data_IF_507859752873
#
_entry.id   IF_507859752873
#
_cell.length_a   1.000
_cell.length_b   1.000
_cell.length_c   1.000
_cell.angle_alpha   90.00
_cell.angle_beta   90.00
_cell.angle_gamma   90.00
#
_symmetry.space_group_name_H-M   'P 1'
#
loop_
_entity.id
_entity.type
_entity.pdbx_description
1 polymer ?
#
# COMPACT_ATOMS: atom_id res chain seq x y z
N UNK A 1 -5.79 -0.80 6.74
CA UNK A 1 -6.80 0.34 7.41
C UNK A 1 -7.38 0.51 6.71
N UNK A 2 -8.80 -0.34 5.75
CA UNK A 2 -9.79 0.47 4.63
C UNK A 2 -11.13 0.89 5.67
N UNK A 3 -11.31 1.88 4.79
CA UNK A 3 -13.28 2.27 5.62
C UNK A 3 -13.79 1.94 5.49
N UNK A 4 -14.03 1.34 3.98
CA UNK A 4 -15.64 0.41 3.79
C UNK A 4 -15.69 -0.91 3.89
N UNK A 5 -14.83 -1.76 4.20
CA UNK A 5 -14.38 -2.66 4.58
C UNK A 5 -14.36 -3.78 3.30
N UNK A 6 -14.34 -3.38 2.27
CA UNK A 6 -13.46 -4.07 1.02
C UNK A 6 -12.44 -4.16 0.68
N UNK A 7 -12.07 -5.07 1.61
CA UNK A 7 -10.34 -5.43 1.04
C UNK A 7 -9.69 -6.30 0.43
N UNK A 8 -10.47 -6.67 -0.40
CA UNK A 8 -9.94 -7.68 -1.83
C UNK A 8 -10.19 -6.40 -2.87
N UNK A 9 -9.07 -6.89 -4.01
CA UNK A 9 -9.24 -6.52 -5.13
C UNK A 9 -10.63 -5.97 -6.04
N UNK A 10 -10.86 -4.93 -6.61
CA UNK A 10 -12.24 -4.55 -7.55
C UNK A 10 -12.04 -5.14 -8.37
N UNK A 11 -10.92 -5.79 -9.18
CA UNK A 11 -11.19 -6.21 -10.61
C UNK A 11 -9.86 -7.98 -10.55
N UNK A 12 -10.11 -8.81 -10.58
CA UNK A 12 -9.55 -9.96 -10.95
C UNK A 12 -8.91 -10.20 -12.33
N UNK A 13 -8.00 -9.51 -12.60
CA UNK A 13 -7.41 -9.32 -14.13
C UNK A 13 -6.56 -10.94 -14.24
N UNK A 14 -6.10 -10.92 -15.54
CA UNK A 14 -5.43 -11.90 -15.62
C UNK A 14 -3.66 -11.96 -15.33
N UNK A 15 -3.33 -12.81 -14.81
CA UNK A 15 -1.88 -13.27 -14.55
C UNK A 15 -1.38 -13.16 -15.60
N UNK A 16 0.32 -13.04 -15.42
CA UNK A 16 1.09 -13.52 -17.03
C UNK A 16 2.31 -14.44 -16.02
N UNK A 17 2.24 -15.91 -16.72
CA UNK A 17 2.90 -16.93 -16.04
C UNK A 17 4.62 -17.14 -17.15
N UNK A 18 5.59 -17.32 -16.40
CA UNK A 18 6.96 -17.37 -17.10
C UNK A 18 7.29 -18.91 -17.43
N UNK A 19 8.22 -19.02 -18.20
CA UNK A 19 8.13 -20.33 -18.14
C UNK A 19 9.32 -20.88 -17.12
N UNK A 20 9.71 -20.41 -16.21
CA UNK A 20 10.62 -20.61 -14.85
C UNK A 20 9.27 -20.58 -13.93
N UNK A 21 8.56 -20.51 -14.05
CA UNK A 21 7.66 -20.72 -12.51
C UNK A 21 7.53 -19.30 -12.18
N UNK A 22 7.91 -17.91 -12.53
CA UNK A 22 7.37 -16.74 -12.10
C UNK A 22 6.04 -16.57 -12.27
N UNK A 23 5.75 -15.56 -11.66
CA UNK A 23 3.86 -15.28 -11.55
C UNK A 23 4.30 -13.53 -11.31
N UNK A 24 3.71 -13.09 -12.24
CA UNK A 24 3.47 -11.41 -12.17
C UNK A 24 1.99 -11.36 -12.60
N UNK A 25 1.44 -10.39 -11.75
CA UNK A 25 -0.27 -9.95 -11.97
C UNK A 25 -0.13 -8.95 -10.83
N UNK A 26 -1.07 -7.81 -11.73
CA UNK A 26 -1.12 -6.78 -11.40
C UNK A 26 -2.78 -5.96 -11.17
N UNK A 27 -3.39 -6.48 -10.03
CA UNK A 27 -4.91 -5.65 -10.54
C UNK A 27 -5.35 -4.73 -10.30
N UNK A 28 -5.91 -4.31 -10.85
CA UNK A 28 -6.57 -2.52 -10.55
C UNK A 28 -7.83 -2.56 -8.98
N UNK A 29 -6.93 -1.99 -8.32
CA UNK A 29 -7.96 -1.49 -7.22
C UNK A 29 -8.06 -0.17 -6.93
N UNK A 30 -9.32 0.22 -6.42
CA UNK A 30 -9.63 1.89 -5.85
C UNK A 30 -9.79 1.50 -4.26
N UNK A 31 -8.75 2.04 -3.61
CA UNK A 31 -8.70 1.73 -1.81
C UNK A 31 -9.48 3.07 -1.21
N UNK A 32 -10.27 3.03 -0.66
CA UNK A 32 -10.77 3.83 0.44
C UNK A 32 -9.70 4.01 1.68
N UNK A 33 -9.01 4.30 2.39
CA UNK A 33 -7.57 4.30 3.08
C UNK A 33 -8.51 5.40 4.36
N UNK A 34 -8.63 4.84 5.54
CA UNK A 34 -8.99 5.57 6.49
C UNK A 34 -7.38 6.59 6.80
N UNK A 35 -7.81 7.44 7.33
CA UNK A 35 -6.69 8.57 7.40
C UNK A 35 -7.17 9.48 8.43
N UNK A 36 -6.01 10.01 9.74
CA UNK A 36 -6.06 10.90 10.55
C UNK A 36 -5.75 12.37 9.43
N UNK A 37 -6.71 13.45 9.99
CA UNK A 37 -6.64 14.94 9.28
C UNK A 37 -6.38 15.76 10.54
N UNK A 38 -4.87 16.49 10.16
CA UNK A 38 -4.34 17.25 11.04
C UNK A 38 -4.73 18.96 10.38
N UNK A 39 -5.89 19.77 11.20
CA UNK A 39 -6.61 21.08 10.82
C UNK A 39 -6.19 22.02 11.15
N UNK A 40 -4.57 21.70 11.65
CA UNK A 40 -4.19 23.12 12.57
C UNK A 40 -3.79 24.18 11.88
N UNK A 41 -3.26 23.97 10.31
CA UNK A 41 -2.50 25.15 9.35
C UNK A 41 -3.54 25.47 8.17
N UNK A 42 -5.08 24.66 8.60
CA UNK A 42 -5.60 24.91 7.09
C UNK A 42 -5.28 26.52 6.59
N UNK A 43 -5.56 26.83 5.12
CA UNK A 43 -6.06 25.39 3.99
C UNK A 43 -4.08 25.50 3.98
N UNK A 44 -3.04 25.70 4.07
CA UNK A 44 -1.76 25.18 4.17
C UNK A 44 -1.31 23.99 5.25
N UNK A 45 -1.99 23.37 5.46
CA UNK A 45 -1.71 22.23 6.23
C UNK A 45 -0.74 21.18 5.09
N UNK A 46 0.16 20.08 5.63
CA UNK A 46 0.48 19.12 5.37
C UNK A 46 -0.48 17.75 6.04
N UNK A 47 -0.73 16.70 4.77
CA UNK A 47 -0.97 15.59 5.96
C UNK A 47 -0.23 14.37 5.52
N UNK A 48 -0.50 12.91 6.45
CA UNK A 48 0.56 12.13 6.49
C UNK A 48 -0.43 10.99 6.79
N UNK A 49 -1.09 10.59 5.41
CA UNK A 49 -1.95 9.55 4.92
C UNK A 49 -0.89 7.99 4.99
N UNK A 50 -1.47 7.10 5.25
CA UNK A 50 -0.74 6.05 5.55
C UNK A 50 -1.43 4.57 4.71
N UNK A 51 -1.21 3.52 3.82
CA UNK A 51 -1.71 2.40 3.31
C UNK A 51 -0.81 1.25 3.63
N UNK A 52 -1.77 0.31 4.27
CA UNK A 52 -1.07 -0.87 4.71
C UNK A 52 -1.53 -2.16 3.89
N UNK A 53 -0.57 -3.00 3.63
CA UNK A 53 -0.83 -3.87 3.28
C UNK A 53 0.24 -5.48 3.84
N UNK A 54 -0.91 -6.28 4.26
CA UNK A 54 -0.43 -7.55 4.87
C UNK A 54 -1.43 -8.62 4.27
N UNK A 55 -0.70 -9.91 4.11
CA UNK A 55 -2.03 -11.40 3.96
C UNK A 55 -2.87 -11.37 5.01
N UNK A 56 -3.92 -11.39 4.74
CA UNK A 56 -4.80 -11.91 6.00
C UNK A 56 -5.45 -13.07 5.99
N UNK A 57 -4.47 -14.53 5.75
CA UNK A 57 -4.53 -15.88 5.79
C UNK A 57 -2.65 -16.60 5.89
N UNK A 58 -1.82 -15.83 5.61
CA UNK A 58 -0.69 -16.22 5.57
C UNK A 58 0.17 -15.10 6.41
N UNK A 59 0.67 -15.98 7.66
CA UNK A 59 1.84 -15.15 8.10
C UNK A 59 3.29 -15.80 8.04
N UNK A 60 3.93 -14.90 8.38
CA UNK A 60 5.69 -14.37 8.05
C UNK A 60 6.58 -16.21 7.95
N UNK A 61 5.97 -16.80 8.63
CA UNK A 61 6.48 -18.34 8.66
C UNK A 61 6.35 -19.24 7.31
N UNK A 62 5.22 -18.42 6.30
CA UNK A 62 4.60 -19.24 5.65
C UNK A 62 4.85 -18.20 3.95
N UNK A 63 4.91 -16.84 4.01
CA UNK A 63 5.61 -15.86 3.43
C UNK A 63 5.87 -15.06 3.55
N UNK A 64 7.06 -14.20 2.46
CA UNK A 64 7.76 -12.92 3.06
C UNK A 64 7.16 -12.04 1.80
N UNK A 65 6.74 -11.11 2.56
CA UNK A 65 6.70 -10.07 1.86
C UNK A 65 7.92 -9.01 1.78
N UNK A 66 7.92 -8.39 0.24
CA UNK A 66 9.17 -7.80 -0.39
C UNK A 66 9.54 -6.83 -0.87
N UNK A 67 9.82 -5.29 -0.62
CA UNK A 67 9.21 -4.31 -1.08
C UNK A 67 10.51 -4.37 -2.44
N UNK A 68 9.45 -3.84 -3.32
CA UNK A 68 10.50 -4.05 -4.87
C UNK A 68 11.26 -2.81 -4.76
N UNK A 69 10.98 -1.57 -4.18
CA UNK A 69 11.16 -0.23 -4.54
C UNK A 69 10.88 0.37 -3.00
N UNK A 70 11.56 1.18 -2.57
CA UNK A 70 11.52 2.42 -0.96
C UNK A 70 10.65 3.27 -1.79
N UNK A 71 10.54 3.82 -2.80
CA UNK A 71 9.30 4.34 -3.23
C UNK A 71 8.42 4.17 -4.49
N UNK A 72 7.23 4.48 -4.01
CA UNK A 72 5.55 4.40 -5.11
C UNK A 72 6.04 5.10 -6.30
N UNK A 73 5.82 4.31 -7.07
CA UNK A 73 6.06 4.57 -8.35
C UNK A 73 4.91 5.56 -8.59
N UNK A 74 4.98 7.02 -9.53
CA UNK A 74 3.76 8.17 -9.98
C UNK A 74 4.21 8.41 -11.39
N UNK A 75 4.51 6.81 -12.17
CA UNK A 75 4.88 7.48 -13.63
C UNK A 75 3.53 7.55 -14.41
N UNK A 76 2.49 6.90 -13.96
CA UNK A 76 1.03 7.39 -14.43
C UNK A 76 0.13 8.12 -13.34
N UNK A 77 0.58 9.01 -12.38
CA UNK A 77 -0.07 10.04 -11.51
C UNK A 77 -0.70 11.00 -12.51
N UNK A 78 -1.74 11.20 -12.87
CA UNK A 78 -2.30 12.39 -13.28
C UNK A 78 -2.69 13.60 -12.00
N UNK A 79 -1.91 15.11 -11.88
CA UNK A 79 -2.09 15.66 -10.40
C UNK A 79 -3.06 15.89 -10.35
N UNK A 80 -3.48 15.94 -8.92
CA UNK A 80 -4.61 16.15 -8.45
C UNK A 80 -4.84 18.12 -8.12
N UNK A 81 -5.77 18.62 -8.49
CA UNK A 81 -5.97 20.16 -8.24
C UNK A 81 -5.89 20.46 -6.71
N UNK A 82 -6.22 19.68 -5.90
CA UNK A 82 -6.33 20.32 -4.59
C UNK A 82 -4.72 20.09 -3.95
N UNK A 83 -4.13 18.99 -3.98
CA UNK A 83 -3.12 18.00 -3.02
C UNK A 83 -2.37 17.78 -4.25
N UNK A 84 -1.01 18.21 -3.68
CA UNK A 84 0.17 18.14 -3.99
C UNK A 84 1.12 16.74 -3.06
N UNK A 85 1.63 16.23 -4.02
CA UNK A 85 2.61 14.40 -3.77
C UNK A 85 3.73 15.19 -3.15
N UNK A 86 4.32 15.33 -2.10
CA UNK A 86 5.42 15.64 -1.79
C UNK A 86 6.80 14.61 -1.40
N UNK A 87 6.41 13.03 -0.73
CA UNK A 87 7.00 11.87 -1.03
C UNK A 87 6.07 10.95 -0.59
N UNK A 88 6.42 9.90 -1.59
CA UNK A 88 5.60 8.03 -1.43
C UNK A 88 6.23 7.49 -0.57
N UNK A 89 7.68 7.22 0.78
CA UNK A 89 7.74 6.13 0.67
C UNK A 89 7.47 5.05 1.10
N UNK A 90 7.79 3.83 0.57
CA UNK A 90 7.77 2.72 1.03
C UNK A 90 8.30 1.95 2.42
N UNK A 91 7.89 1.35 3.35
CA UNK A 91 8.79 0.46 4.37
C UNK A 91 7.85 -0.43 4.86
N UNK A 92 9.17 -2.11 5.12
CA UNK A 92 8.66 -3.02 5.47
C UNK A 92 8.85 -3.30 7.01
N UNK A 93 7.64 -3.49 8.00
CA UNK A 93 7.40 -3.52 9.12
C UNK A 93 7.64 -4.71 9.63
N UNK A 94 8.18 -5.00 10.51
CA UNK A 94 7.98 -6.24 11.34
C UNK A 94 7.53 -6.33 12.97
N UNK A 95 7.24 -6.98 13.83
CA UNK A 95 6.89 -6.93 15.32
C UNK A 95 7.66 -7.85 16.20
N UNK A 96 8.69 -7.09 16.30
CA UNK A 96 9.79 -8.06 17.59
C UNK A 96 8.75 -8.87 18.80
N UNK A 97 7.70 -8.31 19.29
CA UNK A 97 7.03 -9.15 20.49
C UNK A 97 6.37 -10.37 19.40
N UNK A 98 5.70 -9.91 17.93
CA UNK A 98 5.13 -11.11 17.26
C UNK A 98 6.24 -11.16 16.04
N UNK A 99 6.70 -12.26 16.66
CA UNK A 99 7.41 -13.04 15.17
C UNK A 99 6.85 -13.26 13.73
N UNK A 100 5.71 -13.69 13.93
CA UNK A 100 4.39 -14.02 12.76
C UNK A 100 4.66 -12.56 11.29
N UNK A 101 4.47 -11.64 12.27
CA UNK A 101 3.55 -10.32 11.86
C UNK A 101 4.71 -9.48 10.63
N UNK A 102 4.09 -9.48 9.51
CA UNK A 102 4.79 -8.43 8.37
C UNK A 102 3.92 -7.88 7.94
N UNK A 103 4.01 -6.59 7.62
CA UNK A 103 3.45 -5.39 6.43
C UNK A 103 4.17 -5.04 5.61
N UNK A 104 3.80 -3.99 4.82
CA UNK A 104 4.17 -3.43 3.98
C UNK A 104 3.32 -2.00 4.17
N UNK A 105 3.75 -0.81 4.76
CA UNK A 105 3.39 0.77 4.84
C UNK A 105 4.03 1.26 3.28
N UNK A 106 2.98 2.13 2.87
CA UNK A 106 3.31 3.48 1.78
C UNK A 106 2.57 4.41 2.79
N UNK A 107 3.38 5.74 2.94
CA UNK A 107 2.88 6.90 3.58
C UNK A 107 3.34 7.92 2.63
N UNK A 108 2.24 9.08 2.51
CA UNK A 108 2.01 9.85 1.48
C UNK A 108 0.89 11.31 2.08
#
# INVERSE_FOLDING_TARGET
NNADGMYEVSFYSNAVVSYDGSIFWLPPAIYKSACKIEVKHFPFDQQNCTMKFRSWTYDRTEIDLVLKSDVASLDDFTPSGEWGIIALPGRRNENPDDSTYVDITYDF
#
